data_IF_895879377360
#
_entry.id   IF_895879377360
#
_cell.length_a   1.000
_cell.length_b   1.000
_cell.length_c   1.000
_cell.angle_alpha   90.00
_cell.angle_beta   90.00
_cell.angle_gamma   90.00
#
_symmetry.space_group_name_H-M   'P 1'
#
loop_
_entity.id
_entity.type
_entity.pdbx_description
1 polymer ?
#
# COMPACT_ATOMS: atom_id res chain seq x y z
N UNK A 1 7.68 -17.77 -16.51
CA UNK A 1 6.93 -18.85 -15.65
C UNK A 1 7.11 -18.47 -13.56
N UNK A 2 8.67 -17.62 -13.81
CA UNK A 2 9.24 -17.42 -12.42
C UNK A 2 8.14 -16.71 -11.66
N UNK A 3 7.74 -15.35 -11.97
CA UNK A 3 6.84 -14.46 -10.68
C UNK A 3 5.79 -15.40 -10.25
N UNK A 4 5.18 -16.47 -11.05
CA UNK A 4 3.87 -16.90 -10.20
C UNK A 4 4.41 -17.62 -8.22
N UNK A 5 5.26 -18.11 -8.60
CA UNK A 5 6.11 -19.11 -7.17
C UNK A 5 6.00 -17.76 -6.20
N UNK A 6 6.69 -16.70 -6.71
CA UNK A 6 6.92 -15.40 -5.86
C UNK A 6 5.78 -14.72 -5.65
N UNK A 7 4.48 -14.80 -6.30
CA UNK A 7 3.20 -14.12 -5.67
C UNK A 7 2.65 -14.78 -5.47
N UNK A 8 2.34 -15.97 -4.90
CA UNK A 8 1.98 -17.27 -4.03
C UNK A 8 2.97 -17.14 -2.79
N UNK A 9 3.69 -17.47 -3.02
CA UNK A 9 4.74 -16.81 -1.13
C UNK A 9 4.53 -15.46 -0.87
N UNK A 10 4.57 -14.27 -1.48
CA UNK A 10 4.25 -12.97 -1.01
C UNK A 10 2.87 -13.12 -0.92
N UNK A 11 1.52 -14.05 -1.57
CA UNK A 11 0.15 -13.57 -0.98
C UNK A 11 -0.33 -14.06 0.36
N UNK A 12 0.35 -15.44 0.57
CA UNK A 12 0.74 -16.17 1.95
C UNK A 12 0.95 -14.86 3.13
N UNK A 13 2.37 -14.51 2.85
CA UNK A 13 3.30 -13.41 4.06
C UNK A 13 2.12 -12.37 4.28
N UNK A 14 1.09 -11.79 2.68
CA UNK A 14 0.80 -10.64 3.56
C UNK A 14 -0.66 -10.89 3.99
N UNK A 15 -1.41 -12.24 3.48
CA UNK A 15 -2.49 -12.86 4.27
C UNK A 15 -2.43 -12.53 5.90
N UNK A 16 -0.92 -13.84 6.59
CA UNK A 16 -0.23 -13.73 7.59
C UNK A 16 -0.72 -12.24 8.25
N UNK A 17 0.44 -11.33 7.45
CA UNK A 17 0.25 -9.36 7.69
C UNK A 17 -1.17 -9.10 8.23
N UNK A 18 -1.72 -9.31 7.30
CA UNK A 18 -3.20 -8.82 7.24
C UNK A 18 -4.09 -9.44 8.10
N UNK A 19 -3.53 -10.61 9.45
CA UNK A 19 -4.15 -10.69 10.38
C UNK A 19 -3.14 -10.17 11.60
N UNK A 20 -2.35 -9.94 11.33
CA UNK A 20 -1.08 -9.46 12.17
C UNK A 20 -1.48 -7.52 12.43
N UNK A 21 -2.62 -7.21 12.47
CA UNK A 21 -2.33 -5.45 11.90
C UNK A 21 -0.89 -4.36 13.03
N UNK A 22 -1.35 -5.07 14.61
CA UNK A 22 -0.36 -4.54 15.54
C UNK A 22 1.87 -4.87 15.33
N UNK A 23 1.22 -5.51 14.01
CA UNK A 23 2.92 -5.56 13.86
C UNK A 23 3.48 -4.57 12.74
N UNK A 24 2.70 -4.03 12.14
CA UNK A 24 3.29 -3.31 10.81
C UNK A 24 3.60 -1.93 11.33
N UNK A 25 4.79 -1.86 11.18
CA UNK A 25 5.60 -0.50 11.43
C UNK A 25 5.99 0.45 9.68
N UNK A 26 6.22 1.61 9.96
CA UNK A 26 6.35 2.21 8.59
C UNK A 26 8.03 1.89 7.60
N UNK A 27 8.17 1.19 8.43
CA UNK A 27 9.69 0.13 7.81
C UNK A 27 8.89 -0.72 6.97
N UNK A 28 7.97 -1.92 7.65
CA UNK A 28 7.67 -3.09 6.87
C UNK A 28 6.47 -2.37 5.93
N UNK A 29 5.90 -1.39 6.02
CA UNK A 29 4.70 -0.23 5.24
C UNK A 29 5.64 -0.52 3.69
N UNK A 30 6.92 0.64 3.94
CA UNK A 30 7.75 0.46 3.05
C UNK A 30 7.86 -0.18 2.05
N UNK A 31 7.84 -2.04 2.33
CA UNK A 31 8.80 -2.86 1.82
C UNK A 31 7.45 -3.51 1.37
N UNK A 32 6.15 -3.20 2.17
CA UNK A 32 5.06 -4.16 1.71
C UNK A 32 4.29 -3.28 0.53
N UNK A 33 4.98 -2.00 0.72
CA UNK A 33 3.68 -1.60 -0.78
C UNK A 33 4.05 -1.55 -2.37
N UNK A 34 5.31 -1.33 -2.35
CA UNK A 34 6.10 -1.87 -3.62
C UNK A 34 4.96 -3.42 -4.16
N UNK A 35 5.09 -4.48 -3.53
CA UNK A 35 4.91 -5.86 -3.46
C UNK A 35 3.20 -5.77 -3.30
N UNK A 36 2.91 -5.25 -2.94
CA UNK A 36 0.78 -4.72 -3.13
C UNK A 36 0.93 -4.21 -4.04
N UNK A 37 1.57 -2.93 -4.54
CA UNK A 37 1.27 -2.57 -6.17
C UNK A 37 1.38 -3.95 -7.21
N UNK A 38 2.68 -4.03 -7.08
CA UNK A 38 2.42 -5.44 -8.21
C UNK A 38 1.82 -6.80 -8.09
N UNK A 39 0.85 -6.84 -6.98
CA UNK A 39 -0.26 -8.06 -7.28
C UNK A 39 -1.43 -7.72 -7.47
N UNK A 40 -1.45 -5.95 -7.75
CA UNK A 40 -2.31 -5.73 -8.71
C UNK A 40 -2.20 -6.10 -9.94
N UNK A 41 -1.16 -6.14 -10.37
CA UNK A 41 -0.95 -6.72 -12.11
C UNK A 41 -1.44 -7.87 -12.07
N UNK A 42 -1.36 -8.96 -10.84
CA UNK A 42 -1.70 -10.27 -11.27
C UNK A 42 -2.55 -10.46 -11.63
N UNK A 43 -2.61 -11.85 -13.09
CA UNK A 43 -3.82 -12.41 -13.75
C UNK A 43 -4.92 -13.15 -12.68
N UNK A 44 -4.77 -13.51 -11.57
CA UNK A 44 -5.06 -14.16 -10.20
C UNK A 44 -6.06 -13.43 -9.90
N UNK A 45 -7.31 -13.29 -9.50
CA UNK A 45 -8.41 -12.37 -8.47
C UNK A 45 -8.31 -12.45 -7.41
N UNK A 46 -7.70 -14.08 -7.04
CA UNK A 46 -7.32 -13.79 -5.52
C UNK A 46 -5.89 -12.69 -4.97
N UNK A 47 -5.30 -12.63 -5.93
CA UNK A 47 -3.95 -11.74 -5.67
C UNK A 47 -4.57 -10.41 -5.42
N UNK A 48 -5.17 -10.15 -5.95
CA UNK A 48 -5.40 -8.88 -6.09
C UNK A 48 -6.41 -8.65 -5.21
N UNK A 49 -7.45 -9.35 -4.59
CA UNK A 49 -8.77 -9.25 -3.80
C UNK A 49 -7.79 -9.20 -2.49
N UNK A 50 -6.72 -10.26 -1.88
CA UNK A 50 -5.78 -10.43 -1.20
C UNK A 50 -4.92 -8.82 -1.16
N UNK A 51 -4.36 -8.64 -2.22
CA UNK A 51 -3.77 -7.18 -2.35
C UNK A 51 -4.11 -5.88 -2.05
N UNK A 52 -5.72 -5.55 -2.76
CA UNK A 52 -6.16 -4.01 -2.23
C UNK A 52 -6.62 -4.77 -0.80
N UNK A 53 -7.56 -5.56 -0.33
CA UNK A 53 -7.52 -5.59 1.28
C UNK A 53 -6.34 -5.22 2.43
N UNK A 54 -5.55 -5.71 2.00
CA UNK A 54 -4.35 -5.36 2.88
C UNK A 54 -3.91 -3.49 2.35
N UNK A 55 -3.99 -3.12 0.91
CA UNK A 55 -3.74 -1.76 0.83
C UNK A 55 -4.74 -1.01 1.27
N UNK A 56 -6.11 -1.12 1.53
CA UNK A 56 -7.00 -0.23 2.34
C UNK A 56 -6.80 -0.27 3.72
N UNK A 57 -6.31 -1.62 4.58
CA UNK A 57 -5.59 -1.45 5.96
C UNK A 57 -4.44 -0.60 5.83
N UNK A 58 -3.59 -0.96 5.00
CA UNK A 58 -2.08 0.11 5.12
C UNK A 58 -2.99 1.46 5.13
N UNK A 59 -3.49 1.96 4.16
CA UNK A 59 -3.93 3.02 3.78
C UNK A 59 -5.05 3.87 4.75
N UNK A 60 -5.63 3.06 5.75
CA UNK A 60 -6.58 3.28 6.95
C UNK A 60 -5.43 3.89 8.23
N UNK A 61 -4.74 2.83 8.18
CA UNK A 61 -3.77 3.26 9.63
C UNK A 61 -2.66 4.07 9.04
N UNK A 62 -2.16 4.41 7.87
CA UNK A 62 -0.65 4.89 7.99
C UNK A 62 -1.12 6.05 6.43
N UNK A 63 -2.18 6.45 5.99
CA UNK A 63 -2.19 7.16 5.11
C UNK A 63 -2.14 8.54 5.44
N UNK A 64 -3.09 9.11 6.14
CA UNK A 64 -2.72 10.21 6.92
C UNK A 64 -0.75 10.80 7.35
N UNK A 65 -0.56 9.83 7.82
CA UNK A 65 0.70 10.21 8.43
C UNK A 65 1.70 10.29 6.83
N UNK A 66 1.32 9.90 6.36
CA UNK A 66 2.38 9.90 4.95
C UNK A 66 2.28 11.07 4.02
N UNK A 67 0.67 11.46 3.85
CA UNK A 67 0.56 12.72 3.13
C UNK A 67 0.54 13.75 4.07
N UNK A 68 0.37 13.96 5.07
CA UNK A 68 0.80 15.14 5.80
C UNK A 68 1.92 15.40 6.51
N UNK A 69 3.22 14.12 6.12
CA UNK A 69 4.86 13.88 6.75
C UNK A 69 5.04 15.12 5.21
N UNK A 70 4.42 15.21 4.17
CA UNK A 70 5.66 15.40 2.93
C UNK A 70 4.90 16.79 2.90
N UNK A 71 3.92 17.72 4.20
CA UNK A 71 3.30 18.78 3.57
C UNK A 71 4.02 19.75 5.11
N UNK A 72 5.00 18.90 5.75
CA UNK A 72 5.55 19.30 6.81
C UNK A 72 7.09 20.12 6.55
N UNK A 73 7.41 21.12 6.64
CA UNK A 73 8.68 21.72 6.70
C UNK A 73 10.06 20.99 7.16
N UNK A 74 10.81 20.01 6.80
CA UNK A 74 11.87 19.44 7.25
C UNK A 74 12.58 20.38 8.39
N UNK A 75 12.83 19.53 9.33
CA UNK A 75 13.36 20.22 10.44
C UNK A 75 15.14 21.12 10.53
N UNK A 76 15.03 21.96 10.35
CA UNK A 76 16.32 22.49 10.28
C UNK A 76 17.66 21.88 11.44
N UNK A 77 18.50 20.73 10.90
CA UNK A 77 19.58 20.42 11.72
C UNK A 77 19.73 19.42 11.12
N UNK A 78 20.85 18.59 11.72
CA UNK A 78 21.40 17.39 11.82
C UNK A 78 20.80 15.68 12.47
N UNK A 79 19.52 15.95 12.01
CA UNK A 79 18.81 14.95 12.39
C UNK A 79 18.57 13.93 11.22
N UNK A 80 19.59 12.53 11.03
CA UNK A 80 19.69 11.68 10.30
C UNK A 80 18.69 10.83 10.11
N UNK A 81 17.95 10.71 11.37
CA UNK A 81 16.96 9.76 11.58
C UNK A 81 15.38 10.17 11.01
N UNK A 82 15.43 11.72 11.05
CA UNK A 82 14.29 12.20 10.20
C UNK A 82 14.07 12.53 8.85
N UNK A 83 15.81 12.44 8.71
CA UNK A 83 16.10 12.18 7.35
C UNK A 83 15.31 10.97 6.60
N UNK A 84 15.85 9.95 7.40
CA UNK A 84 15.01 8.23 6.48
C UNK A 84 14.26 8.24 6.97
N UNK A 85 13.31 8.82 8.01
CA UNK A 85 11.76 8.87 7.98
C UNK A 85 10.95 9.51 7.44
N UNK A 86 11.51 10.47 6.56
CA UNK A 86 11.21 11.49 5.68
C UNK A 86 11.35 10.58 4.04
N UNK A 87 11.80 9.99 4.01
CA UNK A 87 12.66 9.10 2.73
C UNK A 87 11.67 7.71 2.82
N UNK A 88 11.50 7.23 4.17
CA UNK A 88 10.58 6.55 3.53
C UNK A 88 9.13 6.61 3.62
N UNK A 89 8.28 7.80 3.96
CA UNK A 89 7.47 8.46 4.02
C UNK A 89 7.47 8.50 2.22
N UNK A 90 8.26 9.69 1.86
CA UNK A 90 8.15 9.64 0.37
C UNK A 90 8.08 8.31 -0.47
N UNK A 91 9.06 6.92 -0.03
CA UNK A 91 9.06 5.95 -0.83
C UNK A 91 7.27 5.68 -0.60
N UNK A 92 6.87 5.51 0.32
CA UNK A 92 5.19 5.31 0.50
C UNK A 92 4.13 5.61 -0.17
N UNK A 93 4.72 6.99 -0.58
CA UNK A 93 3.89 8.29 -1.06
C UNK A 93 3.88 7.51 -2.99
N UNK A 94 4.92 7.52 -3.56
CA UNK A 94 5.11 7.25 -4.55
C UNK A 94 4.70 5.67 -5.03
N UNK A 95 4.38 4.61 -4.04
CA UNK A 95 3.62 3.45 -3.74
C UNK A 95 2.18 4.05 -4.45
N UNK A 96 1.35 4.53 -3.04
CA UNK A 96 0.26 4.92 -3.44
C UNK A 96 -0.02 5.94 -4.22
N UNK A 97 0.31 6.90 -4.98
CA UNK A 97 0.43 7.16 -6.45
C UNK A 97 0.14 6.39 -7.28
N UNK A 98 0.86 5.36 -7.17
CA UNK A 98 0.75 4.08 -8.16
C UNK A 98 0.15 3.01 -7.76
N UNK A 99 -0.67 3.09 -6.71
CA UNK A 99 -1.66 2.48 -6.32
C UNK A 99 -3.22 3.23 -7.11
N UNK A 100 -3.58 4.24 -6.63
CA UNK A 100 -4.47 5.41 -7.78
C UNK A 100 -4.27 4.98 -8.67
N UNK A 101 -3.32 5.12 -9.26
CA UNK A 101 -3.46 5.08 -11.17
C UNK A 101 -4.22 3.64 -11.39
N UNK A 102 -4.09 2.49 -10.47
CA UNK A 102 -4.29 1.35 -11.31
C UNK A 102 -6.26 0.87 -10.73
N UNK A 103 -6.64 2.20 -9.41
CA UNK A 103 -8.29 1.57 -9.01
C UNK A 103 -9.01 1.83 -10.36
N UNK A 104 -8.97 2.48 -11.23
CA UNK A 104 -9.75 2.75 -12.25
C UNK A 104 -10.14 1.70 -13.11
N UNK A 105 -9.22 1.04 -13.32
CA UNK A 105 -9.38 -0.48 -13.85
C UNK A 105 -9.67 -1.25 -13.30
N UNK A 106 -9.10 -1.72 -11.74
CA UNK A 106 -9.62 -2.56 -11.11
C UNK A 106 -11.55 -2.62 -10.48
N UNK A 107 -11.49 -0.89 -10.75
CA UNK A 107 -13.00 -0.89 -10.21
C UNK A 107 -13.96 -1.20 -10.97
N UNK A 108 -13.69 -1.56 -12.39
CA UNK A 108 -14.41 -2.05 -13.78
C UNK A 108 -14.92 -3.64 -13.85
N UNK A 109 -13.94 -4.15 -12.67
CA UNK A 109 -14.08 -5.88 -12.80
C UNK A 109 -14.97 -6.16 -12.33
N UNK A 110 -15.87 -5.55 -11.51
CA UNK A 110 -17.33 -6.08 -10.60
C UNK A 110 -17.04 -6.73 -9.18
N UNK A 111 -17.68 -7.26 -9.11
CA UNK A 111 -17.45 -8.27 -7.87
C UNK A 111 -16.84 -7.46 -6.81
N UNK A 112 -16.26 -8.60 -5.43
CA UNK A 112 -16.01 -7.97 -4.65
C UNK A 112 -14.30 -6.91 -4.91
N UNK A 113 -13.76 -7.31 -5.83
CA UNK A 113 -12.45 -6.58 -6.46
C UNK A 113 -12.57 -5.25 -6.77
N UNK A 114 -13.99 -4.67 -7.27
CA UNK A 114 -14.40 -3.55 -7.68
C UNK A 114 -14.92 -2.43 -6.20
N UNK A 115 -15.60 -3.41 -5.50
CA UNK A 115 -15.87 -2.94 -4.01
C UNK A 115 -14.76 -2.28 -3.16
N UNK A 116 -13.72 -3.50 -3.15
CA UNK A 116 -12.56 -3.19 -2.32
C UNK A 116 -12.23 -1.67 -2.73
N UNK A 117 -11.66 -2.13 -4.56
CA UNK A 117 -10.95 -0.84 -5.05
C UNK A 117 -11.56 0.59 -5.36
N UNK A 118 -13.09 0.83 -4.91
CA UNK A 118 -13.98 2.00 -4.30
C UNK A 118 -13.63 2.41 -3.08
N UNK A 119 -13.87 1.04 -2.68
CA UNK A 119 -13.11 1.50 -0.90
C UNK A 119 -11.83 2.12 -0.62
N UNK A 120 -11.13 1.60 -1.04
CA UNK A 120 -9.55 2.06 -1.54
C UNK A 120 -9.25 3.16 -1.89
N UNK A 121 -10.09 3.51 -3.16
CA UNK A 121 -10.13 4.85 -3.90
C UNK A 121 -10.83 6.05 -2.77
N UNK A 122 -11.67 6.27 -2.09
CA UNK A 122 -12.26 6.92 -1.26
C UNK A 122 -11.09 7.02 0.14
N UNK A 123 -10.88 5.83 0.79
CA UNK A 123 -9.54 5.94 1.52
C UNK A 123 -8.68 6.81 1.35
N UNK A 124 -7.55 6.78 0.14
CA UNK A 124 -7.13 7.28 -0.43
C UNK A 124 -7.15 9.05 -0.63
N UNK A 125 -7.99 9.77 -1.01
CA UNK A 125 -9.07 10.84 -1.26
C UNK A 125 -9.24 10.96 0.57
N UNK A 126 -9.45 10.69 1.31
CA UNK A 126 -9.99 10.96 2.52
C UNK A 126 -8.76 11.80 3.25
N UNK A 127 -7.36 11.02 2.87
CA UNK A 127 -6.15 11.07 3.66
C UNK A 127 -5.12 11.77 2.60
N UNK A 128 -5.39 12.43 1.58
CA UNK A 128 -4.47 12.73 0.58
C UNK A 128 -4.74 14.31 0.49
#
# INVERSE_FOLDING_TARGET
MEKMADHAVLSELVSFLAEKNDIITLEICTCLLPLLTGLLESKLDRHQDISLSMLLKLVKVFGSLIYTSLSTPTSVGVDIEAEKRMERYNLCFIELEKVKSCLPALSRRGGSIAKTAQELNLALHEVS
#
